data_IF_435609768462
#
_entry.id   IF_435609768462
#
_cell.length_a   1.000
_cell.length_b   1.000
_cell.length_c   1.000
_cell.angle_alpha   90.00
_cell.angle_beta   90.00
_cell.angle_gamma   90.00
#
_symmetry.space_group_name_H-M   'P 1'
#
loop_
_entity.id
_entity.type
_entity.pdbx_description
1 polymer ?
#
# COMPACT_ATOMS: atom_id res chain seq x y z
N UNK A 1 -11.42 -1.89 -0.26
CA UNK A 1 -10.90 -0.88 -0.77
C UNK A 1 -11.20 0.02 -1.95
N UNK A 2 -11.34 0.73 -2.35
CA UNK A 2 -11.84 1.55 -3.38
C UNK A 2 -11.11 2.42 -3.98
N UNK A 3 -11.02 2.82 -5.65
CA UNK A 3 -9.96 3.23 -6.31
C UNK A 3 -10.41 4.15 -7.50
N UNK A 4 -10.65 5.68 -7.03
CA UNK A 4 -10.97 6.39 -8.28
C UNK A 4 -9.64 6.65 -8.82
N UNK A 5 -9.60 6.36 -10.06
CA UNK A 5 -8.41 7.33 -10.83
C UNK A 5 -8.92 8.45 -12.08
N UNK A 6 -8.48 9.74 -12.26
CA UNK A 6 -9.10 10.66 -12.74
C UNK A 6 -8.15 9.97 -13.72
N UNK A 7 -8.06 10.10 -15.25
CA UNK A 7 -7.28 10.18 -16.41
C UNK A 7 -7.30 11.17 -17.22
N UNK A 8 -8.11 12.05 -16.96
CA UNK A 8 -8.19 12.84 -17.88
C UNK A 8 -8.93 12.89 -19.07
N UNK A 9 -8.76 13.88 -20.40
CA UNK A 9 -9.86 13.49 -21.16
C UNK A 9 -9.66 11.95 -22.29
N UNK A 10 -8.21 11.40 -22.33
CA UNK A 10 -7.77 10.38 -22.59
C UNK A 10 -7.38 9.34 -22.00
N UNK A 11 -7.76 7.87 -22.63
CA UNK A 11 -7.05 6.63 -21.56
C UNK A 11 -5.74 6.92 -20.99
N UNK A 12 -4.85 7.16 -22.20
CA UNK A 12 -3.45 7.13 -21.98
C UNK A 12 -2.86 6.01 -21.32
N UNK A 13 -2.25 5.81 -19.94
CA UNK A 13 -1.97 4.38 -19.22
C UNK A 13 -2.57 4.57 -17.87
N UNK A 14 -3.81 5.18 -17.87
CA UNK A 14 -4.73 5.67 -16.77
C UNK A 14 -5.00 4.51 -16.59
N UNK A 15 -5.81 3.00 -16.73
CA UNK A 15 -6.35 2.17 -16.75
C UNK A 15 -5.37 1.17 -16.31
N UNK A 16 -3.84 0.87 -16.86
CA UNK A 16 -3.10 -0.03 -16.83
C UNK A 16 -2.58 0.98 -15.11
N UNK A 17 -2.46 2.07 -14.62
CA UNK A 17 -1.81 3.20 -13.21
C UNK A 17 -2.66 2.46 -12.28
N UNK A 18 -4.05 2.79 -12.58
CA UNK A 18 -5.05 2.45 -11.05
C UNK A 18 -5.12 0.39 -11.53
N UNK A 19 -4.85 -0.27 -12.27
CA UNK A 19 -4.95 -1.57 -12.10
C UNK A 19 -3.69 -2.09 -11.34
N UNK A 20 -2.45 -1.69 -11.42
CA UNK A 20 -1.21 -1.52 -10.81
C UNK A 20 -1.17 -1.59 -9.15
N UNK A 21 -2.05 0.06 -8.92
CA UNK A 21 -2.29 0.08 -7.80
C UNK A 21 -2.96 -1.19 -7.11
N UNK A 22 -4.31 -1.07 -8.13
CA UNK A 22 -4.33 -2.48 -6.63
C UNK A 22 -4.25 -3.60 -6.76
N UNK A 23 -2.93 -3.96 -7.27
CA UNK A 23 -2.08 -5.46 -6.79
C UNK A 23 -1.51 -4.84 -5.28
N UNK A 24 -1.59 -3.59 -5.07
CA UNK A 24 -0.47 -3.29 -3.97
C UNK A 24 -1.34 -2.95 -2.53
N UNK A 25 -2.61 -2.95 -3.24
CA UNK A 25 -3.99 -2.62 -2.17
C UNK A 25 -4.05 -3.10 -0.65
N UNK A 26 -3.33 -3.68 -0.04
CA UNK A 26 -3.41 -4.26 1.42
C UNK A 26 -1.78 -3.58 1.24
N UNK A 27 -1.08 -3.17 0.86
CA UNK A 27 0.82 -2.88 1.10
C UNK A 27 1.40 -4.12 1.45
N UNK A 28 2.67 -4.07 1.58
CA UNK A 28 3.17 -5.21 2.75
C UNK A 28 2.76 -5.67 3.75
N UNK A 29 1.41 -6.09 3.84
CA UNK A 29 1.10 -6.43 5.22
C UNK A 29 -0.55 -7.54 5.10
N UNK A 30 -0.18 -8.68 5.61
CA UNK A 30 -1.17 -9.79 5.36
C UNK A 30 -2.79 -9.45 6.07
N UNK A 31 -3.31 -9.44 5.46
CA UNK A 31 -5.12 -9.04 5.33
C UNK A 31 -5.77 -10.26 4.47
N UNK A 32 -6.74 -10.91 6.25
CA UNK A 32 -6.98 -12.49 5.41
C UNK A 32 -8.77 -12.12 4.41
N UNK A 33 -9.03 -10.76 4.70
CA UNK A 33 -10.20 -10.41 4.09
C UNK A 33 -10.16 -8.74 3.20
N UNK A 34 -10.06 -9.30 2.01
CA UNK A 34 -9.90 -8.30 1.15
C UNK A 34 -10.57 -8.08 0.11
N UNK A 35 -11.77 -6.95 -0.19
CA UNK A 35 -12.89 -6.72 -1.24
C UNK A 35 -11.92 -5.56 -1.66
N UNK A 36 -11.44 -5.88 -3.28
CA UNK A 36 -10.96 -4.82 -4.42
C UNK A 36 -12.12 -4.40 -5.06
N UNK A 37 -12.22 -2.59 -5.49
CA UNK A 37 -12.57 -2.18 -6.97
C UNK A 37 -12.03 -1.09 -7.42
N UNK A 38 -11.99 -1.20 -8.38
CA UNK A 38 -11.22 0.39 -8.90
C UNK A 38 -11.92 1.02 -10.58
N UNK A 39 -12.11 1.90 -10.57
CA UNK A 39 -12.54 2.63 -11.61
C UNK A 39 -11.41 3.90 -12.32
N UNK A 40 -11.13 3.64 -13.49
CA UNK A 40 -10.98 4.56 -14.24
C UNK A 40 -11.63 5.81 -15.10
N UNK A 41 -11.39 7.24 -14.59
CA UNK A 41 -12.68 8.19 -14.98
C UNK A 41 -11.96 9.02 -16.07
N UNK A 42 -12.86 9.13 -16.72
CA UNK A 42 -12.69 10.43 -17.81
C UNK A 42 -12.83 11.95 -17.09
N UNK A 43 -12.53 12.52 -17.07
CA UNK A 43 -12.62 14.37 -16.79
C UNK A 43 -12.46 15.50 -17.87
N UNK A 44 -12.52 16.37 -17.53
CA UNK A 44 -12.19 17.40 -18.35
C UNK A 44 -11.00 18.04 -18.45
N UNK A 45 -10.52 17.19 -17.00
CA UNK A 45 -8.63 17.65 -16.86
C UNK A 45 -7.97 16.96 -18.18
N UNK A 46 -6.63 17.86 -18.21
CA UNK A 46 -5.45 17.06 -19.09
C UNK A 46 -5.28 15.82 -18.63
N UNK A 47 -4.68 15.02 -19.74
CA UNK A 47 -4.64 13.49 -19.49
C UNK A 47 -3.27 13.46 -19.03
N UNK A 48 -3.72 12.02 -18.12
CA UNK A 48 -2.59 11.93 -16.71
C UNK A 48 -1.74 10.46 -17.62
N UNK A 49 -1.18 10.22 -17.05
CA UNK A 49 -0.37 9.03 -17.66
C UNK A 49 0.53 7.98 -16.49
N UNK A 50 1.62 7.57 -17.18
CA UNK A 50 2.45 6.61 -16.42
C UNK A 50 3.70 8.03 -15.41
N UNK A 51 3.55 7.29 -14.16
CA UNK A 51 4.77 8.33 -13.53
C UNK A 51 5.29 7.52 -12.43
N UNK A 52 6.24 7.74 -11.80
CA UNK A 52 7.54 7.08 -11.32
C UNK A 52 5.90 6.54 -10.13
N UNK A 53 6.27 4.75 -10.05
CA UNK A 53 5.63 4.22 -9.27
C UNK A 53 4.33 3.57 -9.51
N UNK A 54 4.13 4.11 -10.88
CA UNK A 54 2.50 3.56 -11.34
C UNK A 54 1.50 3.20 -10.96
N UNK A 55 0.75 3.96 -9.73
CA UNK A 55 -0.11 3.67 -9.45
C UNK A 55 -0.04 2.69 -7.62
N UNK A 56 1.72 2.19 -7.63
CA UNK A 56 1.90 1.85 -6.34
C UNK A 56 2.33 3.04 -5.28
N UNK A 57 2.37 4.15 -5.52
CA UNK A 57 2.81 5.01 -4.79
C UNK A 57 1.38 5.73 -4.40
N UNK A 58 0.27 5.65 -4.85
CA UNK A 58 -0.99 6.69 -4.49
C UNK A 58 -1.41 5.58 -3.27
N UNK A 59 -1.31 4.31 -3.28
CA UNK A 59 -1.57 2.76 -2.65
C UNK A 59 -0.84 3.25 -1.63
N UNK A 60 0.45 3.33 -1.46
CA UNK A 60 1.12 3.32 -0.55
C UNK A 60 0.84 4.69 0.24
N UNK A 61 0.70 5.47 0.18
CA UNK A 61 -0.25 6.73 1.03
C UNK A 61 -1.54 6.28 1.28
N UNK A 62 -2.16 5.55 0.66
CA UNK A 62 -3.68 4.82 0.92
C UNK A 62 -3.51 4.18 2.21
N UNK A 63 -3.05 3.05 2.42
CA UNK A 63 -2.52 1.89 3.23
C UNK A 63 -1.64 2.33 4.44
N UNK A 64 -0.47 3.38 4.23
CA UNK A 64 0.53 3.78 5.11
C UNK A 64 -0.29 4.39 6.42
N UNK A 65 -1.66 5.55 6.19
CA UNK A 65 -2.57 6.21 6.80
C UNK A 65 -3.13 5.22 7.10
N UNK A 66 -3.57 4.15 6.56
CA UNK A 66 -4.69 3.76 7.52
C UNK A 66 -4.04 2.66 8.57
N UNK A 67 -2.42 2.51 8.38
CA UNK A 67 -1.78 1.63 9.28
C UNK A 67 -1.62 2.75 10.45
N UNK A 68 -1.12 4.14 10.35
CA UNK A 68 -1.14 4.82 11.23
C UNK A 68 -2.69 5.18 11.96
N UNK A 69 -3.55 5.09 11.61
CA UNK A 69 -4.77 5.72 12.14
C UNK A 69 -5.68 4.41 12.91
N UNK A 70 -4.78 3.44 11.93
CA UNK A 70 -5.68 2.31 13.36
C UNK A 70 -4.18 1.85 13.91
N UNK A 71 -3.44 1.98 14.46
CA UNK A 71 -2.77 1.66 15.06
C UNK A 71 -2.83 3.12 16.73
N UNK A 72 -2.78 4.53 16.24
CA UNK A 72 -3.38 5.22 16.57
C UNK A 72 -4.86 5.07 17.77
N UNK A 73 -5.96 4.60 17.02
CA UNK A 73 -7.07 4.18 17.84
C UNK A 73 -6.88 3.45 18.50
N UNK A 74 -5.77 1.86 18.40
CA UNK A 74 -6.06 1.23 19.26
C UNK A 74 -4.64 1.19 20.31
N UNK A 75 -4.14 2.43 20.56
CA UNK A 75 -2.93 2.52 21.26
C UNK A 75 -1.77 1.53 21.10
N UNK A 76 -1.48 1.24 19.90
CA UNK A 76 -0.20 0.71 19.66
C UNK A 76 0.46 1.77 18.72
N UNK A 77 1.99 1.16 18.97
CA UNK A 77 3.22 1.75 18.40
C UNK A 77 2.86 1.67 16.92
N UNK A 78 3.11 2.66 16.13
CA UNK A 78 2.91 2.33 14.45
C UNK A 78 4.16 1.59 14.03
N UNK A 79 5.22 1.45 14.57
CA UNK A 79 6.08 0.56 14.12
C UNK A 79 5.68 -1.30 14.61
N UNK A 80 5.56 -1.20 15.65
CA UNK A 80 4.87 -2.65 15.98
C UNK A 80 3.58 -2.68 15.27
N UNK A 81 2.63 -2.18 15.24
CA UNK A 81 1.62 -2.46 14.23
C UNK A 81 2.03 -2.81 12.79
N UNK A 82 2.87 -2.23 12.36
CA UNK A 82 3.36 -2.81 10.85
C UNK A 82 4.08 -3.97 10.98
N UNK A 83 4.81 -4.03 11.88
CA UNK A 83 5.66 -5.15 12.38
C UNK A 83 4.76 -6.52 12.15
N UNK A 84 3.85 -6.58 12.98
CA UNK A 84 2.90 -7.75 13.40
C UNK A 84 1.88 -7.56 12.23
N UNK A 85 1.99 -7.17 11.20
CA UNK A 85 1.07 -7.28 10.27
C UNK A 85 1.83 -7.37 8.91
N UNK A 86 2.53 -7.29 9.00
CA UNK A 86 3.58 -7.56 7.85
C UNK A 86 3.94 -9.11 7.62
N UNK A 87 4.18 -8.91 5.67
CA UNK A 87 4.56 -10.37 5.29
C UNK A 87 5.53 -10.82 6.06
N UNK A 88 5.37 -12.33 6.11
CA UNK A 88 6.05 -13.68 6.05
C UNK A 88 6.55 -14.36 4.76
N UNK A 89 7.99 -15.13 4.76
CA UNK A 89 7.17 -16.35 3.88
C UNK A 89 6.32 -17.30 4.14
N UNK A 90 5.82 -17.53 3.01
CA UNK A 90 4.64 -18.51 2.89
C UNK A 90 3.25 -17.20 2.89
N UNK A 91 3.25 -15.61 3.35
CA UNK A 91 2.05 -14.88 3.12
C UNK A 91 1.47 -15.02 1.82
N UNK A 92 0.60 -14.59 1.87
CA UNK A 92 -0.36 -14.78 0.64
C UNK A 92 -0.48 -13.35 -0.16
N UNK A 93 -0.46 -12.48 -0.84
CA UNK A 93 -0.81 -11.25 -1.83
C UNK A 93 -1.95 -10.96 -2.29
N UNK A 94 -2.43 -10.31 -2.27
CA UNK A 94 -4.37 -9.93 -2.18
C UNK A 94 -4.97 -10.29 -3.94
N UNK A 95 -3.56 -10.82 -4.67
CA UNK A 95 -4.27 -12.20 -5.96
C UNK A 95 -3.59 -13.35 -5.62
N UNK A 96 -3.43 -13.55 -4.67
CA UNK A 96 -3.54 -14.96 -4.36
C UNK A 96 -2.34 -15.66 -4.76
N UNK A 97 -0.80 -14.58 -4.86
CA UNK A 97 0.47 -15.01 -5.21
C UNK A 97 0.95 -14.99 -3.19
N UNK A 98 2.01 -16.60 -3.47
CA UNK A 98 2.15 -16.78 -2.17
C UNK A 98 3.76 -16.39 -2.68
N UNK A 99 4.31 -15.77 -1.26
CA UNK A 99 5.78 -15.39 -1.12
C UNK A 99 6.71 -16.15 -0.88
N UNK A 100 7.36 -17.03 -1.64
CA UNK A 100 8.34 -18.37 -1.52
C UNK A 100 9.47 -18.01 -0.59
N UNK A 101 10.09 -16.27 -1.35
CA UNK A 101 11.53 -15.91 -0.65
C UNK A 101 11.58 -14.63 -0.51
N UNK A 102 12.36 -14.15 -0.25
CA UNK A 102 12.85 -12.66 -0.26
C UNK A 102 12.05 -11.51 0.24
N UNK A 103 11.48 -11.93 1.49
CA UNK A 103 10.29 -11.20 2.28
C UNK A 103 10.81 -10.37 2.94
N UNK A 104 11.84 -9.16 2.93
CA UNK A 104 12.49 -8.30 3.54
C UNK A 104 12.07 -7.06 4.23
N UNK A 105 10.75 -7.33 4.56
CA UNK A 105 9.67 -5.91 5.12
C UNK A 105 9.81 -5.79 6.18
N UNK A 106 10.17 -6.72 7.20
CA UNK A 106 10.32 -6.86 8.62
C UNK A 106 11.77 -6.51 8.91
N UNK A 107 12.60 -6.85 8.32
CA UNK A 107 14.10 -6.22 8.52
C UNK A 107 13.92 -4.83 8.17
N UNK A 108 13.88 -4.26 7.17
CA UNK A 108 13.62 -3.13 6.48
C UNK A 108 12.75 -2.17 7.75
N UNK A 109 11.94 -2.46 8.26
CA UNK A 109 11.23 -1.56 9.05
C UNK A 109 12.28 -1.85 10.18
N UNK A 110 12.73 -2.70 10.44
CA UNK A 110 13.47 -2.65 12.22
C UNK A 110 14.64 -1.58 11.77
N UNK A 111 15.45 -1.78 10.93
CA UNK A 111 16.43 -1.41 10.05
C UNK A 111 16.38 0.52 10.02
N UNK A 112 14.86 0.82 9.61
CA UNK A 112 15.21 1.84 9.27
C UNK A 112 14.23 2.49 10.85
N UNK A 113 13.98 1.63 11.66
CA UNK A 113 13.31 2.47 12.75
C UNK A 113 14.86 2.60 13.73
N UNK A 114 15.43 1.52 13.86
CA UNK A 114 17.22 1.93 14.15
C UNK A 114 17.83 2.90 14.16
N UNK A 115 18.00 2.80 12.63
CA UNK A 115 18.70 4.43 11.84
C UNK A 115 17.97 5.72 12.06
N UNK A 116 16.76 5.55 12.11
CA UNK A 116 16.00 7.05 12.50
C UNK A 116 15.60 7.28 14.44
N UNK A 117 16.38 6.56 15.03
CA UNK A 117 16.19 6.51 16.24
C UNK A 117 14.98 6.77 17.17
N UNK A 118 14.07 5.70 16.37
CA UNK A 118 12.40 5.76 17.14
C UNK A 118 12.33 5.06 18.71
N UNK A 119 12.25 5.63 19.07
CA UNK A 119 11.80 5.18 20.67
C UNK A 119 10.03 5.17 20.72
N UNK A 120 10.03 3.61 21.13
CA UNK A 120 8.70 3.11 21.22
C UNK A 120 7.79 4.30 21.75
N UNK A 121 6.78 4.69 21.76
CA UNK A 121 5.55 5.76 22.25
C UNK A 121 5.74 6.86 21.46
N UNK A 122 6.52 7.00 20.47
CA UNK A 122 6.81 8.90 20.03
C UNK A 122 5.83 8.88 19.11
N UNK A 123 4.64 9.67 19.30
CA UNK A 123 4.03 10.38 18.64
C UNK A 123 4.41 11.73 18.25
#
# INVERSE_FOLDING_TARGET
VEVIGDTGAYASSGLAVVHKGMYHCTGPYNVDNVKGVAYTVYTNNTYAGAMRGFGATQMAFAYESQMDILAHKLGIDPIQFRLQNAYDIGSSTPNSQILTHSVGVKETIREAADMAGWKEGRQ
#
